data_IF_517472829641
#
_entry.id   IF_517472829641
#
_cell.length_a   1.000
_cell.length_b   1.000
_cell.length_c   1.000
_cell.angle_alpha   90.00
_cell.angle_beta   90.00
_cell.angle_gamma   90.00
#
_symmetry.space_group_name_H-M   'P 1'
#
loop_
_entity.id
_entity.type
_entity.pdbx_description
1 polymer ?
#
# COMPACT_ATOMS: atom_id res chain seq x y z
N UNK A 1 0.78 -6.94 -1.49
CA UNK A 1 1.10 -4.92 -1.92
C UNK A 1 2.30 -5.25 -2.76
N UNK A 2 3.30 -5.70 -2.50
CA UNK A 2 4.43 -6.09 -3.52
C UNK A 2 4.03 -6.09 -4.55
N UNK A 3 3.27 -7.34 -4.85
CA UNK A 3 2.02 -7.70 -6.52
C UNK A 3 1.61 -6.62 -6.86
N UNK A 4 0.50 -5.93 -6.06
CA UNK A 4 0.37 -4.41 -6.93
C UNK A 4 0.71 -3.47 -7.31
N UNK A 5 1.94 -3.09 -6.17
CA UNK A 5 3.16 -2.33 -7.05
C UNK A 5 3.84 -2.52 -8.55
N UNK A 6 3.59 -4.23 -8.26
CA UNK A 6 4.36 -4.70 -9.33
C UNK A 6 3.87 -4.57 -10.41
N UNK A 7 2.41 -4.97 -10.41
CA UNK A 7 1.02 -4.80 -11.06
C UNK A 7 0.86 -3.17 -12.06
N UNK A 8 1.14 -2.21 -11.20
CA UNK A 8 1.21 -0.94 -11.33
C UNK A 8 2.66 -0.39 -11.97
N UNK A 9 3.36 -0.87 -12.04
CA UNK A 9 4.58 -0.87 -12.29
C UNK A 9 5.17 0.57 -11.71
N UNK A 10 5.22 0.50 -10.71
CA UNK A 10 5.23 1.57 -9.73
C UNK A 10 6.76 1.11 -9.19
N UNK A 11 7.78 2.03 -9.31
CA UNK A 11 8.80 1.72 -8.31
C UNK A 11 9.05 2.06 -6.78
N UNK A 12 9.84 0.80 -5.94
CA UNK A 12 9.31 0.96 -4.50
C UNK A 12 10.33 0.38 -4.07
N UNK A 13 10.47 0.67 -2.85
CA UNK A 13 12.04 0.39 -1.67
C UNK A 13 10.87 -0.66 -0.72
N UNK A 14 11.27 -2.07 -0.49
CA UNK A 14 10.80 -2.73 0.37
C UNK A 14 11.80 -2.53 1.67
N UNK A 15 11.20 -2.35 3.39
CA UNK A 15 11.90 -2.01 4.00
C UNK A 15 11.34 -2.84 4.87
N UNK A 16 12.04 -3.55 6.04
CA UNK A 16 11.66 -4.47 6.68
C UNK A 16 11.80 -4.25 7.98
N UNK A 17 10.64 -4.50 8.55
CA UNK A 17 10.04 -4.18 10.06
C UNK A 17 10.44 -4.93 10.97
N UNK A 18 11.73 -4.24 11.69
CA UNK A 18 12.91 -5.28 12.78
C UNK A 18 11.44 -5.46 14.00
N UNK A 19 11.40 -6.37 14.67
CA UNK A 19 10.41 -6.58 15.68
C UNK A 19 10.86 -5.65 17.33
N UNK A 20 10.01 -5.50 17.58
CA UNK A 20 10.42 -4.31 18.61
C UNK A 20 10.31 -2.94 17.98
N UNK A 21 11.77 -2.51 18.32
CA UNK A 21 11.97 -1.42 17.98
C UNK A 21 11.54 -0.68 16.49
N UNK A 22 11.24 -0.90 15.42
CA UNK A 22 10.71 -0.80 14.08
C UNK A 22 9.42 -0.91 13.88
N UNK A 23 9.18 -1.57 15.19
CA UNK A 23 7.68 -1.67 15.30
C UNK A 23 6.57 -0.90 15.77
N UNK A 24 7.42 -0.12 17.13
CA UNK A 24 7.82 1.09 17.64
C UNK A 24 7.82 2.26 16.83
N UNK A 25 8.49 2.70 16.05
CA UNK A 25 8.53 3.70 14.54
C UNK A 25 7.54 3.22 13.92
N UNK A 26 7.45 2.64 13.66
CA UNK A 26 6.33 2.15 12.15
C UNK A 26 4.60 2.82 13.54
N UNK A 27 4.66 2.90 14.45
CA UNK A 27 3.22 2.99 15.33
C UNK A 27 3.44 4.53 15.31
N UNK A 28 4.55 4.95 16.33
CA UNK A 28 4.80 6.36 15.79
C UNK A 28 4.73 7.11 15.02
N UNK A 29 4.52 7.24 13.47
CA UNK A 29 4.58 7.27 12.52
C UNK A 29 3.07 7.17 12.14
N UNK A 30 2.44 5.71 12.39
CA UNK A 30 1.19 5.94 11.57
C UNK A 30 -0.11 5.35 12.48
N UNK A 31 0.51 5.15 13.77
CA UNK A 31 -0.70 4.11 14.79
C UNK A 31 -1.15 2.91 15.06
N UNK A 32 -0.39 2.74 14.28
CA UNK A 32 -0.21 0.92 13.90
C UNK A 32 1.34 0.03 13.55
N UNK A 33 1.04 -1.12 14.72
CA UNK A 33 2.10 -1.92 14.83
C UNK A 33 2.41 -2.72 13.83
N UNK A 34 1.50 -3.34 12.58
CA UNK A 34 1.39 -4.60 11.50
C UNK A 34 1.31 -3.59 10.57
N UNK A 35 2.06 -4.38 9.65
CA UNK A 35 2.55 -4.17 8.19
C UNK A 35 1.34 -4.99 7.43
N UNK A 36 1.26 -4.86 6.18
CA UNK A 36 1.63 -3.76 5.39
C UNK A 36 1.25 -2.16 5.40
N UNK A 37 2.33 -1.38 5.37
CA UNK A 37 1.94 0.24 5.28
C UNK A 37 3.31 0.77 4.10
N UNK A 38 2.10 1.56 3.28
CA UNK A 38 2.64 1.87 2.30
C UNK A 38 3.20 3.54 2.79
N UNK A 39 4.64 4.13 2.26
CA UNK A 39 4.81 5.56 2.53
C UNK A 39 4.76 6.03 1.19
N UNK A 40 3.87 7.00 0.35
CA UNK A 40 3.88 7.70 -0.57
C UNK A 40 4.01 9.12 -0.22
N UNK A 41 5.63 9.98 -0.84
CA UNK A 41 6.01 10.98 -0.46
C UNK A 41 5.92 11.48 1.33
N UNK A 42 5.20 11.92 2.04
CA UNK A 42 4.61 12.36 3.38
C UNK A 42 3.46 11.51 3.95
N UNK A 43 3.07 10.71 2.97
CA UNK A 43 1.78 10.19 3.23
C UNK A 43 2.18 8.94 4.29
N UNK A 44 1.43 8.75 4.89
CA UNK A 44 1.18 7.08 5.55
C UNK A 44 0.13 6.21 5.06
N UNK A 45 -0.05 5.16 4.45
CA UNK A 45 -1.05 4.46 3.96
C UNK A 45 -1.41 3.50 4.81
N UNK A 46 -2.11 2.97 5.54
CA UNK A 46 -2.18 1.49 6.16
C UNK A 46 -3.26 0.62 6.24
N UNK A 47 -3.43 -0.33 6.45
CA UNK A 47 -4.42 -1.61 5.95
C UNK A 47 -3.89 -1.96 4.14
N UNK A 48 -4.27 -3.39 3.97
CA UNK A 48 -4.19 -3.39 2.51
C UNK A 48 -5.25 -3.17 1.71
N UNK A 49 -6.00 -2.94 2.09
CA UNK A 49 -7.53 -2.52 1.24
C UNK A 49 -7.41 -0.98 0.93
N UNK A 50 -6.88 -0.52 1.73
CA UNK A 50 -6.97 0.98 1.93
C UNK A 50 -5.54 1.12 0.99
N UNK A 51 -4.68 0.58 1.20
CA UNK A 51 -3.42 1.02 -0.24
C UNK A 51 -3.69 0.38 -1.15
N UNK A 52 -4.59 -0.78 -1.44
CA UNK A 52 -5.06 -0.76 -2.97
C UNK A 52 -6.21 0.05 -3.57
N UNK A 53 -7.49 0.66 -2.42
CA UNK A 53 -8.11 1.63 -3.06
C UNK A 53 -7.11 3.19 -2.96
N UNK A 54 -6.23 3.62 -2.41
CA UNK A 54 -5.33 4.55 -2.80
C UNK A 54 -4.47 4.47 -3.97
N UNK A 55 -3.89 3.24 -3.95
CA UNK A 55 -2.85 3.01 -5.32
C UNK A 55 -3.85 2.96 -6.54
N UNK A 56 -5.02 2.56 -6.65
CA UNK A 56 -6.07 2.84 -7.71
C UNK A 56 -6.64 3.95 -7.95
N UNK A 57 -6.12 4.83 -6.88
CA UNK A 57 -7.03 6.50 -6.84
C UNK A 57 -5.66 7.59 -7.57
N UNK A 58 -4.77 7.58 -6.85
CA UNK A 58 -3.51 8.33 -7.53
C UNK A 58 -2.90 7.93 -8.46
N UNK A 59 -2.91 6.35 -8.98
CA UNK A 59 -1.96 5.25 -9.81
C UNK A 59 -3.13 4.83 -10.71
N UNK A 60 -4.18 5.67 -11.55
CA UNK A 60 -5.19 5.07 -12.06
C UNK A 60 -4.87 4.27 -12.92
N UNK A 61 -3.77 3.72 -13.72
CA UNK A 61 -3.38 2.80 -14.68
C UNK A 61 -1.87 2.31 -14.27
N UNK A 62 -2.22 0.54 -15.14
CA UNK A 62 -3.11 -0.10 -14.99
C UNK A 62 -4.40 -0.22 -13.91
N UNK A 63 -5.74 -0.42 -14.03
CA UNK A 63 -6.84 0.03 -13.08
C UNK A 63 -6.15 -1.61 -12.16
N UNK A 64 -6.88 -1.40 -10.88
CA UNK A 64 -6.83 -2.37 -10.11
C UNK A 64 -8.30 -3.31 -10.13
N UNK A 65 -9.39 -2.25 -10.03
CA UNK A 65 -10.63 -2.22 -9.91
C UNK A 65 -10.91 -2.49 -10.99
N UNK A 66 -11.93 -3.26 -11.52
CA UNK A 66 -12.75 -2.44 -13.42
C UNK A 66 -13.23 -1.97 -12.82
N UNK A 67 -13.49 -0.67 -13.99
CA UNK A 67 -14.19 0.06 -13.59
C UNK A 67 -16.04 -0.05 -14.11
N UNK A 68 -16.08 -1.16 -14.55
CA UNK A 68 -17.48 -1.63 -15.03
C UNK A 68 -17.34 -3.02 -14.28
N UNK A 69 -18.70 -2.70 -13.13
CA UNK A 69 -19.07 -4.06 -12.41
C UNK A 69 -19.28 -5.16 -12.76
N UNK A 70 -19.57 -5.00 -14.25
CA UNK A 70 -20.22 -6.09 -15.08
C UNK A 70 -18.78 -6.92 -15.41
N UNK A 71 -17.86 -7.09 -15.19
CA UNK A 71 -16.36 -7.97 -15.47
C UNK A 71 -15.92 -8.69 -14.34
N UNK A 72 -16.98 -9.65 -13.60
CA UNK A 72 -16.62 -10.77 -12.78
C UNK A 72 -16.42 -11.80 -14.03
N UNK A 73 -15.22 -11.98 -14.13
CA UNK A 73 -14.86 -13.27 -15.28
C UNK A 73 -15.17 -14.48 -14.45
#
# INVERSE_FOLDING_TARGET
MRLILDYKGLDYRKIEVTPGIGQVELFRLTGQKQVPVLKDGSRYIVDSTEIAKYLDLEYPEPPLIPKDPKKEV
#
